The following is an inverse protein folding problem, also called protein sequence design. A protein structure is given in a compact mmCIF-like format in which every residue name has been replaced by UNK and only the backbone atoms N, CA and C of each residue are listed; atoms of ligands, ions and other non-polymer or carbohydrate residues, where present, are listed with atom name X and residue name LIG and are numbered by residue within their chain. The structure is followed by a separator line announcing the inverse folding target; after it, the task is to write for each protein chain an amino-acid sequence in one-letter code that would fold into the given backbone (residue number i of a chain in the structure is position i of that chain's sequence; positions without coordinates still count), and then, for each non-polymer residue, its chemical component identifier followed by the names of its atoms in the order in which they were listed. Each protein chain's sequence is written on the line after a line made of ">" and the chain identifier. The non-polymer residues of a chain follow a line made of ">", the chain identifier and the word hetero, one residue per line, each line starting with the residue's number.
data_IF_738598967313
#
_entry.id   IF_738598967313
#
_cell.length_a   1.000
_cell.length_b   1.000
_cell.length_c   1.000
_cell.angle_alpha   90.00
_cell.angle_beta   90.00
_cell.angle_gamma   90.00
#
_symmetry.space_group_name_H-M   'P 1'
#
loop_
_entity.id
_entity.type
_entity.pdbx_description
1 polymer ?
#
# COMPACT_ATOMS: atom_id res chain seq x y z
N UNK A 1 3.08 27.78 1.60
CA UNK A 1 2.65 26.77 0.76
C UNK A 1 1.28 26.34 0.72
N UNK A 2 1.11 25.35 2.08
CA UNK A 2 -0.09 24.79 1.76
C UNK A 2 -1.27 25.51 2.03
N UNK A 3 -1.13 26.48 3.20
CA UNK A 3 -2.27 27.61 3.38
C UNK A 3 -2.61 28.50 1.82
N UNK A 4 -1.91 28.45 1.20
CA UNK A 4 -1.59 28.74 -0.44
C UNK A 4 -2.61 28.02 -1.55
N UNK A 5 -2.40 26.83 -1.17
CA UNK A 5 -2.82 25.60 -1.84
C UNK A 5 -4.09 25.12 -1.71
N UNK A 6 -4.59 25.69 -0.27
CA UNK A 6 -6.14 25.57 0.44
C UNK A 6 -6.71 26.88 -0.01
N UNK A 7 -6.39 27.54 0.22
CA UNK A 7 -6.96 28.83 -0.24
C UNK A 7 -7.61 29.27 -1.68
N UNK A 8 -6.76 28.66 -2.71
CA UNK A 8 -6.51 28.99 -4.13
C UNK A 8 -7.40 27.57 -5.04
N UNK A 9 -7.60 26.68 -4.04
CA UNK A 9 -8.46 24.96 -4.64
C UNK A 9 -9.32 24.81 -3.51
N UNK A 10 -9.97 25.61 -2.50
CA UNK A 10 -10.73 25.23 -1.88
C UNK A 10 -11.29 23.44 -2.02
N UNK A 11 -11.57 22.76 -1.46
CA UNK A 11 -12.09 21.61 -1.31
C UNK A 11 -11.59 20.16 -2.57
N UNK A 12 -9.90 20.46 -2.62
CA UNK A 12 -9.89 19.84 -3.58
C UNK A 12 -8.59 19.06 -2.16
N UNK A 13 -8.55 17.77 -2.49
CA UNK A 13 -7.30 16.72 -1.69
C UNK A 13 -5.72 17.27 -1.84
N UNK A 14 -5.26 17.09 -0.42
CA UNK A 14 -3.43 17.81 -1.33
C UNK A 14 -3.05 15.84 -1.11
N UNK A 15 -1.83 16.10 -1.97
CA UNK A 15 -0.84 14.87 -2.36
C UNK A 15 0.45 15.64 -2.04
N UNK A 16 0.62 14.83 -0.54
CA UNK A 16 1.66 15.44 0.03
C UNK A 16 3.16 14.34 -0.09
N UNK A 17 3.96 14.48 -0.96
CA UNK A 17 5.48 13.54 -1.47
C UNK A 17 5.97 13.52 0.19
N UNK A 18 6.59 12.20 0.32
CA UNK A 18 7.47 12.68 0.86
C UNK A 18 7.28 12.39 2.39
N UNK A 19 5.94 12.37 2.87
CA UNK A 19 5.27 12.97 4.22
C UNK A 19 5.69 13.06 5.68
N UNK A 20 6.71 12.00 6.02
CA UNK A 20 7.15 11.82 6.97
C UNK A 20 8.86 11.73 6.67
N UNK A 21 9.38 12.15 5.67
CA UNK A 21 10.82 11.65 5.40
C UNK A 21 11.80 13.19 5.56
N UNK A 22 12.98 13.05 5.73
CA UNK A 22 13.88 14.55 5.50
C UNK A 22 15.27 13.96 4.82
N UNK A 23 15.64 14.98 4.28
CA UNK A 23 17.12 14.32 3.68
C UNK A 23 17.84 13.96 4.56
N UNK A 24 17.80 14.70 5.99
CA UNK A 24 18.95 14.39 6.82
C UNK A 24 17.76 13.30 8.31
N UNK A 25 17.47 12.18 8.53
CA UNK A 25 17.19 11.48 9.06
C UNK A 25 17.13 11.44 10.68
N UNK A 26 18.30 12.35 10.92
CA UNK A 26 19.19 12.79 12.36
C UNK A 26 19.42 13.78 12.34
N UNK A 27 19.62 14.38 13.67
CA UNK A 27 20.60 15.99 13.82
C UNK A 27 21.10 15.38 14.95
N UNK A 28 22.17 16.05 15.11
CA UNK A 28 23.05 15.93 16.91
C UNK A 28 23.23 16.91 17.63
N UNK A 29 22.43 18.07 17.75
CA UNK A 29 22.65 19.43 17.85
C UNK A 29 21.32 19.45 18.90
N UNK A 30 20.69 20.41 19.45
CA UNK A 30 19.42 20.94 20.50
C UNK A 30 18.10 21.39 19.11
N UNK A 31 17.40 21.09 18.93
CA UNK A 31 16.78 20.13 20.20
C UNK A 31 16.71 18.93 20.45
N UNK A 32 17.02 18.46 21.37
CA UNK A 32 17.29 16.79 21.46
C UNK A 32 15.99 16.39 21.79
N UNK A 33 15.35 15.36 20.57
CA UNK A 33 14.21 14.93 21.13
C UNK A 33 13.85 13.82 22.28
N UNK A 34 14.33 13.49 23.22
CA UNK A 34 14.01 13.13 24.28
C UNK A 34 14.12 12.05 24.45
N UNK A 35 14.43 10.78 23.14
CA UNK A 35 14.55 9.72 22.72
C UNK A 35 15.23 9.16 22.31
N UNK A 36 16.22 9.75 21.41
CA UNK A 36 17.23 9.07 20.46
C UNK A 36 18.50 9.17 20.48
N UNK A 37 19.11 8.13 20.80
CA UNK A 37 20.69 8.13 21.06
C UNK A 37 21.38 6.74 20.02
N UNK A 38 22.53 6.96 19.59
CA UNK A 38 23.10 5.88 18.75
C UNK A 38 23.72 5.05 20.20
N UNK A 39 23.85 3.69 20.29
CA UNK A 39 24.51 3.03 21.12
C UNK A 39 25.27 1.19 21.17
N UNK A 40 25.95 1.72 21.82
CA UNK A 40 27.51 0.76 22.03
C UNK A 40 26.51 -0.46 21.16
N UNK A 41 27.10 -0.72 19.99
CA UNK A 41 26.17 -2.14 20.02
C UNK A 41 26.84 -3.86 21.13
N UNK A 42 28.42 -3.43 21.78
CA UNK A 42 28.76 -4.46 22.38
C UNK A 42 28.74 -4.41 24.01
N UNK A 43 28.35 -3.11 24.19
CA UNK A 43 28.26 -2.57 25.84
C UNK A 43 26.64 -2.55 26.22
N UNK A 44 26.13 -2.26 24.87
CA UNK A 44 24.52 -1.99 25.24
C UNK A 44 24.51 0.32 26.05
N UNK A 45 25.81 0.86 25.91
CA UNK A 45 25.73 1.66 26.31
C UNK A 45 25.23 3.09 25.05
N UNK A 46 24.53 3.95 25.81
CA UNK A 46 24.46 5.31 25.03
C UNK A 46 25.53 6.34 25.11
N UNK A 47 26.26 6.34 23.13
CA UNK A 47 27.20 6.88 22.98
C UNK A 47 27.50 8.19 22.91
N UNK A 48 26.38 8.61 22.26
CA UNK A 48 25.55 9.65 22.15
C UNK A 48 24.62 10.12 22.43
N UNK A 49 23.67 10.91 22.17
CA UNK A 49 22.51 11.65 22.02
C UNK A 49 22.23 11.91 20.32
N UNK A 50 21.16 12.04 20.03
CA UNK A 50 20.49 12.71 18.49
C UNK A 50 19.38 13.21 18.98
N UNK A 51 18.83 13.14 17.68
CA UNK A 51 17.01 13.01 17.58
C UNK A 51 16.83 12.46 16.10
N UNK A 52 15.70 12.25 16.21
CA UNK A 52 15.07 11.87 14.95
C UNK A 52 15.09 13.27 14.03
N UNK A 53 15.08 13.87 13.09
CA UNK A 53 14.00 14.93 12.48
C UNK A 53 12.49 14.70 11.97
N UNK A 54 12.16 13.68 11.90
CA UNK A 54 10.71 13.00 11.87
C UNK A 54 10.30 13.28 13.31
N UNK A 55 10.31 12.94 14.27
CA UNK A 55 10.08 13.34 15.70
C UNK A 55 9.82 14.63 16.34
N UNK A 56 11.21 15.81 15.75
CA UNK A 56 11.09 16.66 15.96
C UNK A 56 10.01 17.81 15.19
N UNK A 57 9.78 16.93 13.82
CA UNK A 57 8.93 17.70 13.05
C UNK A 57 7.46 17.47 13.40
N UNK A 58 7.19 16.47 13.93
CA UNK A 58 6.07 15.55 14.16
C UNK A 58 4.84 16.39 14.80
N UNK A 59 5.03 17.66 15.86
CA UNK A 59 3.98 18.83 15.89
C UNK A 59 3.42 19.25 14.75
N UNK A 60 4.42 19.83 14.17
CA UNK A 60 3.83 20.53 12.96
C UNK A 60 3.11 20.02 12.05
N UNK A 61 4.16 18.61 11.79
CA UNK A 61 3.07 18.01 10.56
C UNK A 61 1.67 17.39 10.93
N UNK A 62 1.77 16.91 12.03
CA UNK A 62 0.20 16.93 13.16
C UNK A 62 -0.95 17.67 12.40
N UNK A 63 -0.35 18.98 13.04
CA UNK A 63 -1.02 20.32 12.59
C UNK A 63 -1.41 20.28 11.10
N UNK A 64 -0.47 20.30 10.26
CA UNK A 64 -0.73 20.58 8.86
C UNK A 64 -2.08 19.54 8.59
N UNK A 65 -1.21 18.25 8.96
CA UNK A 65 -2.58 17.15 8.30
C UNK A 65 -3.75 17.06 8.63
N UNK A 66 -4.23 17.25 10.32
CA UNK A 66 -5.14 17.80 10.61
C UNK A 66 -6.34 18.97 9.42
N UNK A 67 -5.34 20.06 9.18
CA UNK A 67 -5.84 20.95 8.77
C UNK A 67 -6.58 21.15 7.11
N UNK A 68 -5.42 20.22 6.66
CA UNK A 68 -5.85 19.52 5.22
C UNK A 68 -7.00 18.76 5.26
N UNK A 69 -7.08 17.63 6.31
CA UNK A 69 -7.79 16.77 6.46
C UNK A 69 -9.89 17.38 6.67
N UNK A 70 -9.44 18.70 7.50
CA UNK A 70 -10.74 19.10 7.29
C UNK A 70 -11.12 19.94 6.48
N UNK A 71 -10.57 19.93 4.94
CA UNK A 71 -10.64 20.71 3.74
C UNK A 71 -10.94 19.76 2.87
N UNK A 72 -10.76 18.14 2.86
CA UNK A 72 -10.28 17.71 1.45
C UNK A 72 -9.09 16.49 1.95
N UNK A 73 -9.71 15.79 1.11
CA UNK A 73 -8.35 14.03 1.38
C UNK A 73 -6.63 14.65 1.69
N UNK A 74 -6.41 13.93 2.26
CA UNK A 74 -4.92 13.86 2.32
C UNK A 74 -4.30 12.70 1.71
N UNK A 75 -3.69 12.53 0.80
CA UNK A 75 -2.72 11.68 0.30
C UNK A 75 -1.78 11.18 0.73
N UNK A 76 -0.51 10.39 0.90
CA UNK A 76 0.77 10.46 1.23
C UNK A 76 2.07 9.80 0.66
N UNK A 77 3.01 10.52 -0.04
CA UNK A 77 3.87 9.22 0.03
C UNK A 77 4.78 8.70 1.00
N UNK A 78 5.43 7.84 1.18
CA UNK A 78 6.38 7.12 2.05
C UNK A 78 5.12 6.48 3.12
N UNK A 79 6.40 5.39 4.13
CA UNK A 79 5.65 4.93 5.34
C UNK A 79 5.78 6.20 6.57
N UNK A 80 5.00 6.22 7.13
CA UNK A 80 4.46 6.66 8.46
C UNK A 80 5.53 6.68 9.43
N UNK A 81 6.55 7.28 9.99
CA UNK A 81 7.20 6.60 11.06
C UNK A 81 6.93 7.00 12.70
N UNK A 82 5.60 7.97 12.56
CA UNK A 82 4.89 8.37 13.97
C UNK A 82 3.50 7.78 14.05
N UNK A 83 2.91 7.00 15.38
CA UNK A 83 1.74 6.55 15.96
C UNK A 83 0.96 7.71 15.95
N UNK A 84 1.53 9.15 16.06
CA UNK A 84 0.53 10.29 16.00
C UNK A 84 -0.17 10.62 14.65
N UNK A 85 0.64 10.07 13.55
CA UNK A 85 0.08 10.65 12.69
C UNK A 85 -0.84 9.67 12.03
N UNK A 86 -0.32 7.88 11.73
CA UNK A 86 -0.70 6.81 12.03
C UNK A 86 -2.50 6.92 12.20
N UNK A 87 -2.42 7.54 13.37
CA UNK A 87 -3.52 7.70 13.90
C UNK A 87 -4.67 8.83 12.92
N UNK A 88 -3.84 9.65 11.88
CA UNK A 88 -5.15 10.28 11.01
C UNK A 88 -5.68 9.46 10.16
N UNK A 89 -5.37 8.28 9.71
CA UNK A 89 -6.12 7.16 8.58
C UNK A 89 -6.11 7.92 7.69
N UNK A 90 -4.64 8.22 7.26
CA UNK A 90 -4.01 9.15 5.93
C UNK A 90 -3.74 8.11 4.71
N UNK A 91 -4.28 8.07 3.92
CA UNK A 91 -4.08 6.57 2.60
C UNK A 91 -2.40 7.17 2.68
N UNK A 92 -1.82 6.18 2.39
CA UNK A 92 -0.02 6.17 1.53
C UNK A 92 0.38 5.61 0.91
N UNK A 93 1.53 5.22 0.03
CA UNK A 93 1.63 4.53 -0.69
C UNK A 93 3.31 4.53 -0.58
N UNK A 94 4.16 3.52 -0.66
CA UNK A 94 5.23 3.58 -0.71
C UNK A 94 6.08 2.96 -2.08
N UNK A 95 7.33 3.82 -2.48
CA UNK A 95 7.90 3.96 -3.44
C UNK A 95 8.36 2.29 -3.58
N UNK A 96 8.08 1.74 -5.12
CA UNK A 96 8.98 0.57 -5.14
C UNK A 96 9.96 0.52 -6.00
N UNK A 97 11.05 1.27 -6.13
CA UNK A 97 12.32 1.73 -7.11
C UNK A 97 12.98 0.42 -6.75
N UNK A 98 12.86 -0.68 -5.35
CA UNK A 98 13.01 -2.42 -5.36
C UNK A 98 11.34 -2.76 -4.94
N UNK A 99 11.30 -3.87 -5.46
CA UNK A 99 9.55 -4.62 -4.71
C UNK A 99 10.23 -5.07 -3.90
N UNK A 100 11.13 -4.64 -2.84
CA UNK A 100 11.46 -5.28 -1.51
C UNK A 100 11.16 -4.39 -0.51
N UNK A 101 10.63 -2.64 -1.01
CA UNK A 101 10.45 -1.77 -0.16
C UNK A 101 9.05 -1.94 0.00
N UNK A 102 8.26 -2.68 -1.10
CA UNK A 102 6.83 -2.58 -0.65
C UNK A 102 6.68 -3.46 0.51
N UNK A 103 7.57 -3.87 1.72
CA UNK A 103 6.92 -4.84 2.86
C UNK A 103 7.06 -3.21 3.94
N UNK A 104 7.30 -2.42 3.41
CA UNK A 104 7.30 -1.17 4.80
C UNK A 104 6.33 -0.60 4.95
N UNK A 105 4.92 -1.14 3.78
CA UNK A 105 4.09 -0.73 3.62
C UNK A 105 2.96 -1.66 4.61
N UNK A 106 3.08 -2.85 4.93
CA UNK A 106 2.72 -3.87 5.60
C UNK A 106 2.15 -3.49 7.01
N UNK A 107 2.67 -2.07 7.78
CA UNK A 107 2.04 -2.34 9.17
C UNK A 107 0.66 -0.84 8.85
N UNK A 108 0.60 -0.51 7.89
CA UNK A 108 -0.45 0.78 7.81
C UNK A 108 -1.03 0.58 6.66
N UNK A 109 -0.61 0.93 5.64
CA UNK A 109 -1.45 1.06 4.27
C UNK A 109 -0.88 0.55 3.07
N UNK A 110 -1.46 -1.02 3.19
CA UNK A 110 -0.66 -1.52 2.13
C UNK A 110 -0.57 -1.62 0.54
N UNK A 111 0.14 0.12 0.49
CA UNK A 111 0.15 -0.01 -1.08
C UNK A 111 1.58 0.56 -1.29
N UNK A 112 1.85 -0.61 -2.52
CA UNK A 112 2.75 -0.27 -3.62
C UNK A 112 2.47 0.81 -4.73
N UNK A 113 3.34 1.62 -4.82
CA UNK A 113 3.30 2.90 -5.91
C UNK A 113 4.24 2.21 -6.93
N UNK A 114 3.57 2.03 -8.49
CA UNK A 114 4.60 1.88 -9.29
C UNK A 114 5.60 2.26 -9.50
N UNK A 115 6.26 1.36 -10.24
CA UNK A 115 7.96 1.34 -10.40
C UNK A 115 8.28 2.14 -11.53
N UNK A 116 8.08 3.52 -11.64
CA UNK A 116 8.68 4.35 -13.19
C UNK A 116 10.14 4.21 -13.80
N UNK A 117 11.02 3.42 -13.15
CA UNK A 117 12.14 3.24 -13.35
C UNK A 117 12.57 2.20 -13.91
N UNK A 118 11.77 1.20 -13.82
CA UNK A 118 11.10 -0.25 -14.74
C UNK A 118 10.16 -0.80 -15.25
N UNK A 119 9.26 0.18 -15.22
CA UNK A 119 7.91 0.29 -15.56
C UNK A 119 7.99 0.92 -17.51
N UNK A 120 8.25 -0.05 -18.51
CA UNK A 120 8.25 0.48 -19.76
C UNK A 120 6.64 0.13 -21.00
N UNK A 121 6.49 -0.63 -20.08
CA UNK A 121 4.89 -1.09 -20.95
C UNK A 121 3.76 -1.38 -19.58
N UNK A 122 2.41 -2.25 -20.47
CA UNK A 122 1.76 -2.26 -19.77
C UNK A 122 2.53 -4.09 -18.63
N UNK A 123 3.00 -4.66 -19.34
CA UNK A 123 3.59 -5.73 -18.95
C UNK A 123 4.44 -5.40 -17.88
N UNK A 124 5.35 -4.88 -18.22
CA UNK A 124 5.92 -4.61 -16.51
C UNK A 124 5.38 -4.10 -15.40
N UNK A 125 4.18 -3.00 -15.92
CA UNK A 125 3.83 -2.97 -15.10
C UNK A 125 2.68 -3.49 -13.96
N UNK A 126 1.80 -4.67 -15.01
CA UNK A 126 1.72 -5.53 -14.47
C UNK A 126 2.43 -7.24 -13.28
N UNK A 127 3.64 -6.99 -14.11
CA UNK A 127 4.69 -7.91 -13.22
C UNK A 127 4.96 -6.81 -11.80
N UNK A 128 5.30 -5.69 -12.15
CA UNK A 128 5.29 -5.02 -10.90
C UNK A 128 3.78 -5.49 -9.53
N UNK A 129 2.69 -5.61 -10.64
CA UNK A 129 1.31 -5.84 -9.51
C UNK A 129 1.61 -6.64 -8.86
N UNK A 130 2.20 -8.28 -9.69
CA UNK A 130 2.35 -9.22 -9.05
C UNK A 130 3.43 -9.75 -7.99
N UNK A 131 4.67 -8.53 -8.15
CA UNK A 131 5.70 -7.99 -6.87
C UNK A 131 4.90 -7.59 -6.29
N UNK A 132 4.36 -6.74 -6.20
CA UNK A 132 3.87 -5.93 -4.98
C UNK A 132 2.59 -7.07 -4.50
N UNK A 133 2.20 -7.75 -4.72
CA UNK A 133 1.50 -8.74 -3.79
C UNK A 133 2.36 -10.35 -3.37
N UNK A 134 3.27 -10.28 -3.68
CA UNK A 134 4.46 -10.94 -3.16
C UNK A 134 4.43 -10.52 -1.74
N UNK A 135 4.63 -9.17 -1.72
CA UNK A 135 4.22 -8.53 -0.19
C UNK A 135 3.27 -8.56 0.70
N UNK A 136 2.01 -8.93 0.15
CA UNK A 136 0.77 -8.56 0.70
C UNK A 136 0.39 -7.04 0.18
N UNK A 137 0.52 -6.38 -0.95
CA UNK A 137 0.42 -5.22 -1.24
C UNK A 137 -0.52 -4.79 -1.98
N UNK A 138 -1.67 -4.20 -2.37
CA UNK A 138 -2.22 -3.28 -3.52
C UNK A 138 -1.17 -2.44 -4.48
N UNK A 139 -1.15 -2.54 -5.52
CA UNK A 139 -0.55 -1.68 -6.68
C UNK A 139 -1.75 0.16 -6.67
N UNK A 140 -1.11 1.09 -6.72
CA UNK A 140 -0.84 2.10 -7.44
C UNK A 140 -0.60 2.76 -8.24
N UNK A 141 -1.30 3.02 -9.30
CA UNK A 141 -0.91 3.31 -10.46
C UNK A 141 0.15 4.52 -10.63
N UNK A 142 1.22 4.71 -11.63
CA UNK A 142 2.11 5.62 -11.19
C UNK A 142 2.44 6.39 -12.43
N UNK A 143 2.26 5.44 -13.61
CA UNK A 143 2.97 5.78 -15.03
C UNK A 143 1.76 7.06 -15.23
N UNK A 144 2.49 7.98 -16.02
CA UNK A 144 1.97 8.89 -16.68
C UNK A 144 1.58 8.71 -17.95
N UNK A 145 2.53 7.95 -18.90
CA UNK A 145 2.87 7.81 -20.62
C UNK A 145 2.17 6.35 -20.53
N UNK A 146 2.38 4.91 -20.11
CA UNK A 146 1.70 4.16 -20.10
C UNK A 146 0.19 4.08 -19.56
N UNK A 147 -0.68 4.61 -20.74
CA UNK A 147 -1.96 4.19 -20.85
C UNK A 147 -2.95 3.04 -21.16
N UNK A 148 -3.71 2.43 -20.56
CA UNK A 148 -4.18 0.71 -20.93
C UNK A 148 -5.46 1.22 -20.89
N UNK A 149 -6.26 0.15 -22.39
CA UNK A 149 -7.48 0.47 -22.35
C UNK A 149 -8.42 -0.71 -22.01
N UNK A 150 -7.80 -1.29 -21.36
CA UNK A 150 -8.53 -2.91 -21.18
C UNK A 150 -8.46 -2.69 -19.46
N UNK A 151 -9.20 -3.56 -18.82
CA UNK A 151 -9.23 -3.62 -17.23
C UNK A 151 -7.73 -4.19 -16.69
N UNK A 152 -7.20 -3.68 -16.34
CA UNK A 152 -6.16 -4.39 -15.33
C UNK A 152 -6.82 -5.07 -13.69
N UNK A 153 -5.33 -5.55 -13.56
CA UNK A 153 -5.15 -6.31 -11.76
C UNK A 153 -5.56 -4.92 -11.02
N UNK A 154 -5.01 -3.99 -11.30
CA UNK A 154 -5.04 -2.50 -10.33
C UNK A 154 -6.34 -1.65 -10.10
N UNK A 155 -6.81 -1.71 -11.62
CA UNK A 155 -8.44 -1.61 -11.79
C UNK A 155 -9.24 -2.31 -10.78
N UNK A 156 -8.83 -3.64 -10.20
CA UNK A 156 -9.50 -4.30 -9.32
C UNK A 156 -9.47 -4.51 -8.51
N UNK A 157 -8.23 -4.15 -7.89
CA UNK A 157 -7.83 -3.43 -6.64
C UNK A 157 -8.31 -3.31 -5.58
N UNK A 158 -9.23 -2.24 -5.70
CA UNK A 158 -9.99 -1.36 -4.72
C UNK A 158 -12.23 -1.18 -5.06
N UNK A 159 -12.46 -0.55 -3.96
CA UNK A 159 -11.87 -0.72 -2.63
C UNK A 159 -11.34 -2.36 -2.44
N UNK A 160 -10.70 -1.94 -1.02
CA UNK A 160 -9.96 -3.02 -0.40
C UNK A 160 -9.90 -2.55 1.47
N UNK A 161 -10.13 -3.31 2.46
CA UNK A 161 -10.26 -3.13 3.64
C UNK A 161 -9.37 -4.63 4.53
N UNK A 162 -8.17 -4.19 3.87
CA UNK A 162 -7.43 -5.36 4.36
C UNK A 162 -7.69 -6.10 6.11
N UNK A 163 -7.62 -7.33 6.23
CA UNK A 163 -7.42 -8.29 7.08
C UNK A 163 -6.64 -9.05 7.44
N UNK A 164 -5.81 -9.62 6.50
CA UNK A 164 -4.70 -10.44 6.65
C UNK A 164 -3.85 -10.22 4.98
N UNK A 165 -2.67 -10.02 5.61
CA UNK A 165 -1.50 -9.96 4.52
C UNK A 165 -0.60 -11.17 4.14
N UNK A 166 -0.50 -11.62 3.16
CA UNK A 166 0.72 -12.43 2.94
C UNK A 166 1.15 -12.56 1.92
N UNK A 167 1.93 -13.68 1.30
CA UNK A 167 3.50 -13.73 0.61
C UNK A 167 2.48 -14.30 -0.83
N UNK A 168 2.10 -13.35 -1.54
CA UNK A 168 1.07 -13.44 -2.98
C UNK A 168 -0.13 -13.00 -3.09
N UNK A 169 -0.41 -12.93 -1.73
CA UNK A 169 -2.31 -12.12 -1.70
C UNK A 169 -2.52 -11.08 -0.20
N UNK A 170 -3.52 -10.58 -0.69
CA UNK A 170 -4.27 -9.78 0.14
C UNK A 170 -5.87 -10.39 0.26
N UNK A 171 -6.33 -10.48 1.75
CA UNK A 171 -7.46 -10.51 2.06
C UNK A 171 -8.05 -9.81 2.84
N UNK A 172 -8.94 -8.68 2.29
CA UNK A 172 -9.89 -7.69 2.70
C UNK A 172 -11.50 -7.94 2.52
N UNK A 173 -11.90 -6.91 3.48
CA UNK A 173 -13.81 -7.70 3.73
C UNK A 173 -14.53 -7.38 2.83
N UNK A 174 -13.83 -6.90 1.18
CA UNK A 174 -14.20 -6.91 0.27
C UNK A 174 -13.68 -7.02 -1.33
N UNK A 175 -12.68 -7.53 -0.89
CA UNK A 175 -12.41 -8.81 -1.81
C UNK A 175 -11.15 -9.13 -1.09
N UNK A 176 -10.45 -10.45 -1.99
CA UNK A 176 -9.58 -11.20 -1.63
C UNK A 176 -8.94 -11.03 -3.17
N UNK A 177 -7.34 -10.49 -2.94
CA UNK A 177 -6.40 -10.43 -4.07
C UNK A 177 -5.25 -11.26 -4.13
N UNK A 178 -4.98 -12.71 -4.99
CA UNK A 178 -3.90 -13.35 -4.90
C UNK A 178 -3.36 -13.86 -6.46
N UNK A 179 -2.38 -14.41 -6.45
CA UNK A 179 -1.52 -15.02 -7.41
C UNK A 179 -1.03 -16.33 -6.69
N UNK A 180 -1.38 -17.03 -6.11
CA UNK A 180 -1.39 -18.58 -5.65
C UNK A 180 -3.08 -19.28 -5.52
N UNK A 181 -2.62 -20.15 -5.92
CA UNK A 181 -3.73 -21.72 -6.00
C UNK A 181 -3.62 -21.34 -4.58
N UNK A 182 -5.44 -21.88 -4.17
CA UNK A 182 -5.65 -22.54 -2.72
C UNK A 182 -7.06 -22.12 -2.84
N UNK A 183 -7.96 -22.15 -1.90
CA UNK A 183 -9.14 -22.34 -1.34
C UNK A 183 -9.18 -20.42 -0.46
N UNK A 184 -10.23 -20.15 -1.22
CA UNK A 184 -10.65 -18.26 -1.10
C UNK A 184 -12.08 -18.26 -0.41
N UNK A 185 -12.47 -17.32 0.45
CA UNK A 185 -13.35 -16.97 0.71
C UNK A 185 -13.89 -16.71 2.63
N UNK A 186 -14.88 -15.81 2.96
CA UNK A 186 -14.70 -15.06 4.11
C UNK A 186 -15.05 -16.44 5.15
N UNK A 187 -14.65 -17.28 5.42
CA UNK A 187 -15.08 -18.25 6.35
C UNK A 187 -16.74 -18.08 6.53
N UNK A 188 -17.59 -17.25 5.83
CA UNK A 188 -19.01 -17.12 5.68
C UNK A 188 -19.96 -17.97 4.40
N UNK A 189 -20.94 -17.42 4.30
CA UNK A 189 -22.30 -17.56 3.95
C UNK A 189 -22.13 -16.52 2.70
N UNK A 190 -21.44 -15.59 2.27
CA UNK A 190 -21.62 -14.72 1.58
C UNK A 190 -21.31 -15.17 -0.18
N UNK A 191 -21.77 -14.92 -1.02
CA UNK A 191 -21.69 -14.91 -2.66
C UNK A 191 -20.76 -14.10 -2.44
N UNK A 192 -19.86 -14.61 -3.99
CA UNK A 192 -18.19 -13.65 -4.77
C UNK A 192 -18.68 -13.36 -6.07
N UNK A 193 -18.10 -12.76 -6.62
CA UNK A 193 -17.88 -12.50 -8.73
C UNK A 193 -16.17 -13.42 -8.50
N UNK A 194 -15.42 -13.67 -9.42
CA UNK A 194 -14.30 -14.05 -9.70
C UNK A 194 -13.68 -13.16 -11.23
N UNK A 195 -12.30 -12.75 -10.88
CA UNK A 195 -11.74 -11.61 -11.61
C UNK A 195 -10.65 -12.50 -12.32
N UNK A 196 -10.16 -12.82 -13.43
CA UNK A 196 -8.53 -13.57 -13.23
C UNK A 196 -7.95 -13.01 -14.43
N UNK A 197 -7.24 -12.46 -14.16
CA UNK A 197 -5.52 -12.40 -14.96
C UNK A 197 -4.52 -13.41 -15.83
N UNK A 198 -4.78 -13.56 -16.46
CA UNK A 198 -3.51 -14.26 -16.99
C UNK A 198 -2.40 -13.83 -17.31
N UNK A 199 -1.19 -14.53 -17.68
CA UNK A 199 0.55 -14.11 -17.49
C UNK A 199 0.88 -12.92 -18.04
N UNK A 200 0.04 -12.38 -19.22
CA UNK A 200 0.13 -10.94 -19.40
C UNK A 200 -0.80 -9.78 -18.90
N UNK A 201 -1.41 -10.30 -18.29
CA UNK A 201 -2.55 -9.19 -17.24
C UNK A 201 -3.37 -8.88 -18.02
N UNK A 202 -3.97 -9.98 -18.61
CA UNK A 202 -5.16 -9.62 -19.55
C UNK A 202 -6.23 -10.46 -18.94
N UNK A 203 -7.94 -10.18 -18.92
CA UNK A 203 -8.48 -10.89 -18.57
C UNK A 203 -8.76 -12.74 -19.18
N UNK A 204 -9.56 -13.23 -18.14
CA UNK A 204 -9.39 -14.47 -18.84
C UNK A 204 -11.12 -14.63 -18.54
N UNK A 205 -11.99 -14.47 -19.89
CA UNK A 205 -13.53 -14.77 -19.25
C UNK A 205 -14.08 -16.06 -19.32
N UNK A 206 -13.65 -17.41 -19.37
CA UNK A 206 -13.95 -18.77 -19.40
C UNK A 206 -12.92 -19.48 -17.83
N UNK A 207 -12.47 -18.24 -16.90
CA UNK A 207 -11.81 -19.35 -16.16
C UNK A 207 -13.02 -19.96 -15.01
N UNK A 208 -12.68 -21.99 -15.11
CA UNK A 208 -13.00 -22.23 -14.91
C UNK A 208 -12.52 -22.72 -12.92
N UNK A 209 -13.25 -21.98 -12.17
CA UNK A 209 -13.19 -22.25 -10.31
C UNK A 209 -14.54 -22.55 -10.07
N UNK A 210 -13.63 -24.07 -9.29
CA UNK A 210 -15.34 -24.56 -8.68
C UNK A 210 -15.66 -23.89 -7.54
N UNK A 211 -17.07 -23.74 -7.27
CA UNK A 211 -17.60 -22.87 -5.69
C UNK A 211 -17.57 -24.18 -5.18
N UNK A 212 -17.22 -24.38 -3.83
CA UNK A 212 -17.57 -25.45 -2.75
C UNK A 212 -17.80 -24.78 -1.37
N UNK A 213 -19.25 -24.98 -0.81
CA UNK A 213 -19.91 -24.98 0.56
C UNK A 213 -18.66 -26.23 1.53
N UNK A 214 -18.00 -25.09 2.17
CA UNK A 214 -16.91 -26.05 3.22
C UNK A 214 -17.81 -25.58 4.86
N UNK A 215 -18.11 -26.69 5.24
CA UNK A 215 -18.98 -26.29 6.46
C UNK A 215 -19.72 -25.14 7.11
N UNK A 216 -20.72 -25.42 5.74
CA UNK A 216 -21.71 -24.27 5.73
C UNK A 216 -20.90 -22.73 5.16
N UNK A 217 -19.74 -22.27 4.85
CA UNK A 217 -19.51 -21.79 4.05
C UNK A 217 -19.09 -21.80 2.83
N UNK A 218 -18.62 -20.31 1.86
CA UNK A 218 -18.73 -20.55 0.52
C UNK A 218 -17.18 -20.49 0.15
N UNK A 219 -16.35 -21.06 -0.47
CA UNK A 219 -15.14 -20.92 -1.04
C UNK A 219 -15.04 -21.14 -2.63
N UNK A 220 -13.99 -20.28 -3.25
CA UNK A 220 -13.57 -21.06 -4.36
C UNK A 220 -12.43 -21.45 -4.45
N UNK A 221 -12.04 -22.76 -5.76
CA UNK A 221 -11.04 -23.33 -5.54
C UNK A 221 -10.31 -22.68 -6.95
N UNK A 222 -9.41 -21.89 -6.62
CA UNK A 222 -8.42 -21.21 -7.69
C UNK A 222 -7.00 -22.57 -7.88
N UNK A 223 -6.94 -22.67 -9.32
CA UNK A 223 -5.69 -23.32 -9.53
C UNK A 223 -4.89 -22.18 -10.77
N UNK A 224 -4.09 -21.50 -10.34
CA UNK A 224 -3.58 -20.00 -10.92
C UNK A 224 -2.49 -20.59 -11.52
N UNK A 225 -2.25 -20.80 -13.13
CA UNK A 225 -1.06 -21.18 -13.71
C UNK A 225 0.24 -19.92 -12.86
N UNK A 226 1.45 -19.99 -13.34
CA UNK A 226 2.64 -19.36 -13.29
C UNK A 226 2.09 -17.70 -13.80
N UNK A 227 2.37 -17.13 -13.04
CA UNK A 227 1.96 -15.36 -13.46
C UNK A 227 0.36 -14.95 -13.71
N UNK A 228 -0.22 -16.07 -13.27
CA UNK A 228 -1.75 -15.41 -13.41
C UNK A 228 -2.01 -14.88 -11.95
N UNK A 229 -3.45 -13.97 -11.59
CA UNK A 229 -3.57 -13.48 -10.82
C UNK A 229 -5.26 -13.63 -10.48
N UNK A 230 -5.63 -13.45 -9.83
CA UNK A 230 -7.11 -13.21 -9.20
C UNK A 230 -7.48 -12.57 -8.17
N UNK A 231 -8.87 -12.11 -8.26
CA UNK A 231 -9.71 -10.45 -7.76
C UNK A 231 -10.83 -11.49 -7.39
N UNK A 232 -10.98 -11.75 -5.97
CA UNK A 232 -12.51 -12.60 -5.75
C UNK A 232 -13.29 -11.71 -4.85
N UNK A 233 -14.21 -11.01 -5.30
CA UNK A 233 -15.48 -9.87 -5.02
C UNK A 233 -16.42 -9.99 -4.59
N UNK A 234 -16.29 -10.03 -2.95
CA UNK A 234 -18.07 -10.70 -2.11
C UNK A 234 -19.03 -9.39 -2.36
N UNK A 235 -19.66 -10.28 -2.69
CA UNK A 235 -21.53 -9.55 -2.83
C UNK A 235 -21.91 -9.10 -0.99
#
# INVERSE_FOLDING_TARGET
>A
MIDTLLSQRPNNGIYWDELSYSKTPYHYSEPWDQCSGDIDRKTGKVIRLKSSVALLTKPWRLKQAKKIQQKGLLLGNGPLFCDDIRALNIQTFVETARSEFAARAQLYSPIALGNHLIESDEGDCYRNMLSALDYGCVYAWYSGWISVKYQTLAGSMYPITPIELGPGYIIGEERIITRKSGWYGWNDTSSHELVVFDATGRLVEDFVAPQEKRNGNNFTKLELPPNFSAVIIKK
#
